data_IF_070102051355
#
_entry.id   IF_070102051355
#
_cell.length_a   1.000
_cell.length_b   1.000
_cell.length_c   1.000
_cell.angle_alpha   90.00
_cell.angle_beta   90.00
_cell.angle_gamma   90.00
#
_symmetry.space_group_name_H-M   'P 1'
#
loop_
_entity.id
_entity.type
_entity.pdbx_description
1 polymer ?
#
# COMPACT_ATOMS: atom_id res chain seq x y z
N UNK A 1 23.97 -60.96 -8.02
CA UNK A 1 23.23 -60.48 -6.93
C UNK A 1 22.42 -58.49 -7.46
N UNK A 2 21.82 -58.60 -7.94
CA UNK A 2 20.92 -57.28 -8.47
C UNK A 2 20.45 -56.31 -7.43
N UNK A 3 21.45 -55.53 -7.05
CA UNK A 3 20.78 -54.32 -6.21
C UNK A 3 20.56 -53.48 -7.45
N UNK A 4 19.22 -53.03 -7.58
CA UNK A 4 18.41 -52.10 -8.48
C UNK A 4 19.01 -50.28 -8.01
N UNK A 5 19.27 -50.08 -9.70
CA UNK A 5 19.43 -48.31 -9.89
C UNK A 5 18.95 -47.54 -8.83
N UNK A 6 19.80 -46.62 -9.03
CA UNK A 6 19.91 -45.26 -7.98
C UNK A 6 18.39 -44.91 -8.45
N UNK A 7 17.61 -44.62 -7.36
CA UNK A 7 16.74 -43.32 -7.21
C UNK A 7 17.51 -42.19 -7.90
N UNK A 8 17.27 -41.86 -8.73
CA UNK A 8 17.82 -40.58 -8.82
C UNK A 8 16.19 -39.74 -8.70
N UNK A 9 16.79 -39.32 -7.52
CA UNK A 9 15.42 -38.23 -7.19
C UNK A 9 15.02 -36.98 -8.07
N UNK A 10 14.07 -37.00 -8.33
CA UNK A 10 13.81 -36.73 -9.73
C UNK A 10 13.22 -35.45 -8.86
N UNK A 11 14.12 -34.00 -9.61
CA UNK A 11 14.13 -33.20 -8.88
C UNK A 11 12.36 -32.39 -9.29
N UNK A 12 12.14 -32.03 -7.96
CA UNK A 12 10.86 -31.60 -8.04
C UNK A 12 11.04 -30.35 -9.28
N UNK A 13 9.98 -30.17 -10.42
CA UNK A 13 10.16 -28.93 -11.06
C UNK A 13 9.64 -28.02 -10.22
N UNK A 14 10.50 -26.66 -9.76
CA UNK A 14 9.69 -25.66 -9.32
C UNK A 14 8.31 -25.31 -9.95
N UNK A 15 7.55 -24.84 -8.77
CA UNK A 15 6.10 -24.16 -9.63
C UNK A 15 5.51 -23.62 -8.01
N UNK A 16 4.92 -22.22 -8.22
CA UNK A 16 4.35 -21.72 -7.18
C UNK A 16 3.38 -22.11 -7.17
N UNK A 17 2.41 -22.53 -6.39
CA UNK A 17 1.10 -23.17 -5.63
C UNK A 17 0.45 -22.26 -5.28
N UNK A 18 0.83 -21.25 -4.75
CA UNK A 18 -0.49 -20.04 -4.06
C UNK A 18 0.38 -18.64 -4.06
N UNK A 19 -0.93 -17.73 -3.86
CA UNK A 19 0.18 -16.56 -3.48
C UNK A 19 -1.56 -15.87 -2.98
N UNK A 20 -1.46 -15.44 -1.59
CA UNK A 20 -3.13 -15.43 -0.88
C UNK A 20 -2.10 -13.97 0.30
N UNK A 21 -3.68 -13.45 0.11
CA UNK A 21 -3.23 -12.12 0.95
C UNK A 21 -3.96 -12.84 2.67
N UNK A 22 -2.54 -12.77 3.60
CA UNK A 22 -2.58 -13.06 4.83
C UNK A 22 -3.84 -12.37 5.72
N UNK A 23 -3.58 -10.83 5.93
CA UNK A 23 -3.84 -9.42 6.91
C UNK A 23 -3.65 -8.41 6.65
N UNK A 24 -4.31 -7.32 6.68
CA UNK A 24 -4.09 -6.04 6.11
C UNK A 24 -4.03 -5.03 7.05
N UNK A 25 -3.58 -3.95 7.36
CA UNK A 25 -3.81 -2.94 8.48
C UNK A 25 -4.87 -2.18 8.40
N UNK A 26 -5.41 -1.22 9.07
CA UNK A 26 -6.29 -0.45 8.88
C UNK A 26 -5.54 0.62 8.14
N UNK A 27 -5.77 1.64 7.39
CA UNK A 27 -5.13 2.89 6.76
C UNK A 27 -4.75 3.94 7.75
N UNK A 28 -4.02 4.76 7.52
CA UNK A 28 -2.62 5.24 8.37
C UNK A 28 -3.33 6.80 8.00
N UNK A 29 -4.02 7.78 8.69
CA UNK A 29 -4.92 8.99 8.17
C UNK A 29 -3.33 9.82 7.75
N UNK A 30 -2.15 9.93 8.12
CA UNK A 30 -1.25 10.44 8.31
C UNK A 30 -0.44 10.44 6.99
N UNK A 31 -0.08 9.05 6.85
CA UNK A 31 0.61 8.53 5.38
C UNK A 31 -0.31 8.08 4.01
N UNK A 32 -1.47 7.73 4.94
CA UNK A 32 -2.69 7.75 3.36
C UNK A 32 -1.81 6.17 2.97
N UNK A 33 -1.72 4.82 3.53
CA UNK A 33 -0.71 3.95 3.38
C UNK A 33 -1.61 2.75 4.43
N UNK A 34 -1.37 1.66 3.58
CA UNK A 34 -1.70 0.07 4.64
C UNK A 34 -0.41 -0.56 4.68
N UNK A 35 -0.71 -1.50 5.58
CA UNK A 35 0.46 -2.55 5.52
C UNK A 35 -0.50 -3.92 5.22
N UNK A 36 -0.10 -4.47 3.69
CA UNK A 36 -0.24 -5.85 3.42
C UNK A 36 0.56 -6.86 3.99
N UNK A 37 0.24 -7.91 4.32
CA UNK A 37 0.42 -9.25 4.88
C UNK A 37 0.46 -10.45 4.00
N UNK A 38 0.93 -10.22 3.26
CA UNK A 38 0.63 -12.46 2.39
C UNK A 38 2.08 -13.18 2.19
N UNK A 39 1.24 -14.42 2.17
CA UNK A 39 2.02 -15.51 1.61
C UNK A 39 2.09 -16.33 0.51
N UNK A 40 3.45 -16.44 0.35
CA UNK A 40 3.35 -17.31 -1.21
C UNK A 40 3.96 -18.64 -0.84
N UNK A 41 3.61 -19.75 -1.51
CA UNK A 41 3.67 -21.47 -1.24
C UNK A 41 4.02 -22.06 -2.54
N UNK A 42 4.93 -22.75 -2.04
CA UNK A 42 5.95 -23.38 -3.83
C UNK A 42 6.10 -24.77 -3.44
N UNK A 43 6.57 -25.53 -4.43
CA UNK A 43 7.40 -26.32 -4.10
C UNK A 43 8.58 -26.61 -5.24
N UNK A 44 9.50 -27.13 -4.96
CA UNK A 44 10.72 -27.59 -5.96
C UNK A 44 11.84 -25.84 -5.71
N UNK A 45 11.88 -25.62 -4.37
CA UNK A 45 12.83 -24.63 -4.19
C UNK A 45 14.11 -24.39 -4.77
N UNK A 46 14.40 -23.54 -5.61
CA UNK A 46 15.88 -23.33 -6.67
C UNK A 46 16.65 -24.03 -5.15
N UNK A 47 18.28 -23.92 -5.73
CA UNK A 47 19.45 -24.20 -4.96
C UNK A 47 19.94 -23.08 -4.69
N UNK A 48 19.58 -21.86 -5.04
CA UNK A 48 20.21 -20.67 -4.85
C UNK A 48 19.07 -19.45 -5.54
N UNK A 49 19.69 -17.85 -5.13
CA UNK A 49 18.91 -16.91 -5.40
C UNK A 49 17.45 -16.73 -4.50
N UNK A 50 16.81 -15.69 -4.88
CA UNK A 50 16.02 -15.73 -4.20
C UNK A 50 14.21 -15.89 -4.32
N UNK A 51 13.40 -15.47 -4.50
CA UNK A 51 11.74 -15.19 -4.84
C UNK A 51 11.63 -13.37 -4.65
N UNK A 52 11.58 -13.24 -6.05
CA UNK A 52 11.22 -11.63 -6.22
C UNK A 52 9.61 -11.60 -6.07
N UNK A 53 8.93 -10.95 -5.36
CA UNK A 53 7.41 -10.52 -5.33
C UNK A 53 7.52 -9.42 -4.91
N UNK A 54 6.89 -8.47 -5.70
CA UNK A 54 5.97 -7.17 -6.21
C UNK A 54 7.41 -6.21 -6.56
N UNK A 55 8.39 -6.60 -7.12
CA UNK A 55 9.81 -6.14 -7.38
C UNK A 55 10.79 -6.20 -6.10
N UNK A 56 10.19 -6.97 -4.66
CA UNK A 56 11.39 -7.03 -4.13
C UNK A 56 11.87 -8.83 -3.90
N UNK A 57 13.03 -8.46 -3.67
CA UNK A 57 13.70 -10.16 -3.35
C UNK A 57 13.71 -10.40 -2.04
N UNK A 58 13.23 -11.64 -1.55
CA UNK A 58 13.16 -12.18 -0.85
C UNK A 58 14.01 -13.10 -0.37
N UNK A 59 14.94 -13.73 0.40
CA UNK A 59 15.71 -15.02 0.62
C UNK A 59 15.02 -15.98 1.03
N UNK A 60 14.94 -17.56 -0.13
CA UNK A 60 13.63 -18.36 -0.01
C UNK A 60 14.61 -19.37 0.82
N UNK A 61 13.94 -19.51 2.31
CA UNK A 61 14.28 -20.87 2.89
C UNK A 61 12.32 -21.79 3.14
N UNK A 62 13.13 -23.07 3.05
CA UNK A 62 12.04 -24.07 3.08
C UNK A 62 10.64 -23.86 1.69
N UNK A 63 9.76 -23.53 1.92
CA UNK A 63 8.51 -23.46 0.78
C UNK A 63 7.56 -22.81 0.93
N UNK A 64 7.50 -21.39 1.93
CA UNK A 64 6.96 -20.51 1.92
C UNK A 64 7.64 -19.19 2.16
N UNK A 65 6.71 -18.15 2.18
CA UNK A 65 7.38 -17.18 2.57
C UNK A 65 5.88 -16.30 2.96
N UNK A 66 6.23 -15.60 4.02
CA UNK A 66 5.32 -14.48 4.46
C UNK A 66 6.11 -13.17 4.77
N UNK A 67 5.28 -11.97 3.76
CA UNK A 67 6.05 -10.66 3.61
C UNK A 67 5.01 -10.23 4.29
N UNK A 68 5.72 -8.55 4.19
CA UNK A 68 4.55 -7.48 4.17
C UNK A 68 5.08 -6.13 3.62
N UNK A 69 3.87 -5.77 2.83
CA UNK A 69 4.07 -4.89 1.57
C UNK A 69 3.65 -3.19 2.12
N UNK A 70 4.15 -2.01 2.42
CA UNK A 70 3.25 -1.17 3.12
C UNK A 70 2.97 -0.03 1.28
N UNK A 71 1.41 -0.39 0.98
CA UNK A 71 0.62 0.25 0.02
C UNK A 71 0.02 1.82 0.41
N UNK A 72 -0.13 2.44 -0.99
CA UNK A 72 -1.24 3.37 -0.60
C UNK A 72 -2.53 3.15 -0.84
N UNK A 73 -3.32 3.87 0.11
CA UNK A 73 -4.68 3.56 0.57
C UNK A 73 -5.46 4.58 -0.96
N UNK A 74 -5.80 3.86 -1.44
CA UNK A 74 -6.51 4.19 -3.22
C UNK A 74 -7.98 3.68 -3.41
N UNK A 75 -8.20 2.87 -2.59
CA UNK A 75 -9.63 1.54 -3.10
C UNK A 75 -9.13 1.16 -4.24
N UNK A 76 -8.43 0.76 -4.64
CA UNK A 76 -7.79 -0.40 -5.85
C UNK A 76 -8.05 -1.70 -5.61
N UNK A 77 -7.69 -2.52 -6.65
CA UNK A 77 -7.29 -4.16 -6.52
C UNK A 77 -5.89 -3.79 -6.69
N UNK A 78 -5.02 -4.71 -5.24
CA UNK A 78 -3.43 -5.06 -5.28
C UNK A 78 -3.45 -6.66 -6.21
N UNK A 79 -2.71 -6.71 -7.15
CA UNK A 79 -1.96 -8.42 -7.64
C UNK A 79 -0.51 -8.04 -7.21
N UNK A 80 0.04 -9.25 -7.12
CA UNK A 80 1.84 -9.58 -6.64
C UNK A 80 2.20 -10.57 -7.69
N UNK A 81 2.69 -10.70 -8.40
CA UNK A 81 3.78 -11.38 -9.51
C UNK A 81 4.71 -11.81 -8.19
N UNK A 82 5.05 -13.23 -8.70
CA UNK A 82 5.99 -13.98 -8.18
C UNK A 82 6.92 -14.50 -8.93
N UNK A 83 8.46 -14.44 -9.06
CA UNK A 83 9.43 -15.27 -9.49
C UNK A 83 10.86 -15.24 -8.62
N UNK A 84 11.28 -16.87 -9.39
CA UNK A 84 12.48 -16.98 -8.61
C UNK A 84 13.71 -16.57 -9.73
N UNK A 85 14.75 -15.87 -8.65
CA UNK A 85 15.37 -15.45 -9.38
C UNK A 85 16.58 -16.28 -10.63
N UNK A 86 16.54 -16.97 -9.97
CA UNK A 86 17.56 -18.27 -10.51
C UNK A 86 16.76 -19.05 -11.64
N UNK A 87 15.31 -19.29 -11.52
CA UNK A 87 14.59 -20.05 -12.27
C UNK A 87 13.49 -18.86 -12.97
N UNK A 88 13.90 -18.56 -13.78
CA UNK A 88 12.91 -16.68 -14.07
C UNK A 88 11.39 -17.47 -15.08
N UNK A 89 11.70 -19.12 -15.67
CA UNK A 89 10.48 -19.31 -16.35
C UNK A 89 9.77 -19.81 -14.87
N UNK A 90 9.99 -19.86 -13.88
CA UNK A 90 9.19 -20.49 -12.50
C UNK A 90 8.02 -18.86 -11.90
N UNK A 91 7.30 -18.33 -12.93
CA UNK A 91 6.95 -17.47 -12.43
C UNK A 91 4.90 -17.85 -11.98
N UNK A 92 4.37 -16.96 -10.90
CA UNK A 92 2.95 -17.08 -10.61
C UNK A 92 2.79 -15.51 -10.70
N UNK A 93 1.26 -15.38 -10.78
CA UNK A 93 0.75 -13.66 -10.38
C UNK A 93 -0.67 -14.09 -10.37
N UNK A 94 -1.24 -13.41 -9.49
CA UNK A 94 -2.51 -12.96 -8.36
C UNK A 94 -2.61 -11.56 -8.79
N UNK A 95 -3.78 -11.36 -9.97
CA UNK A 95 -3.84 -9.52 -10.24
C UNK A 95 -5.28 -9.12 -9.22
N UNK A 96 -5.53 -9.80 -8.54
CA UNK A 96 -6.85 -9.52 -7.61
C UNK A 96 -6.49 -10.02 -6.09
N UNK A 97 -5.27 -10.25 -5.79
CA UNK A 97 -4.66 -10.70 -4.26
C UNK A 97 -5.82 -9.87 -3.23
N UNK A 98 -5.95 -8.62 -3.27
CA UNK A 98 -6.77 -7.91 -2.21
C UNK A 98 -7.57 -6.69 -2.41
N UNK A 99 -8.84 -6.72 -2.48
CA UNK A 99 -8.90 -4.84 -2.65
C UNK A 99 -8.79 -4.04 -1.26
N UNK A 100 -8.07 -3.13 -1.41
CA UNK A 100 -7.33 -2.20 -0.43
C UNK A 100 -8.33 -1.14 -0.23
N UNK A 101 -8.04 -0.71 0.99
CA UNK A 101 -9.17 0.36 1.38
C UNK A 101 -9.18 1.82 0.90
N UNK A 102 -10.19 2.26 0.36
CA UNK A 102 -10.42 3.69 0.15
C UNK A 102 -9.10 5.14 0.84
N UNK A 103 -9.14 5.65 0.26
CA UNK A 103 -8.12 6.77 1.04
C UNK A 103 -8.59 7.34 2.03
N UNK A 104 -7.97 7.25 3.29
CA UNK A 104 -8.28 8.03 4.53
C UNK A 104 -7.14 8.93 5.56
N UNK A 105 -6.61 9.48 4.17
CA UNK A 105 -5.80 11.06 4.15
C UNK A 105 -6.82 12.14 4.83
N UNK A 106 -6.12 12.65 5.93
CA UNK A 106 -6.94 13.41 6.56
C UNK A 106 -6.18 14.86 6.12
N UNK A 107 -7.09 15.81 5.22
CA UNK A 107 -6.68 16.86 4.41
C UNK A 107 -7.71 17.94 4.87
N UNK A 108 -7.04 18.12 6.02
CA UNK A 108 -7.78 19.54 6.39
C UNK A 108 -7.69 20.53 5.62
N UNK A 109 -6.77 20.55 4.47
CA UNK A 109 -6.91 21.77 3.77
C UNK A 109 -8.00 21.75 2.23
N UNK A 110 -8.33 20.60 2.35
CA UNK A 110 -9.36 19.83 1.30
C UNK A 110 -11.28 20.42 2.10
N UNK A 111 -11.06 21.63 1.72
CA UNK A 111 -12.52 21.90 2.70
C UNK A 111 -13.57 21.69 1.98
N UNK A 112 -13.77 21.44 0.63
CA UNK A 112 -14.91 21.42 0.04
C UNK A 112 -14.94 19.57 -0.09
N UNK A 113 -14.21 18.92 0.32
CA UNK A 113 -14.05 17.12 0.32
C UNK A 113 -14.32 16.66 -1.25
N UNK A 114 -13.71 17.65 -2.23
CA UNK A 114 -13.33 16.76 -3.38
C UNK A 114 -12.02 16.18 -3.83
N UNK A 115 -10.95 15.98 -2.87
CA UNK A 115 -10.20 15.26 -3.43
C UNK A 115 -8.57 16.12 -4.16
N UNK A 116 -9.10 17.51 -3.68
CA UNK A 116 -8.48 18.31 -4.64
C UNK A 116 -7.93 19.80 -3.21
N UNK A 117 -6.89 20.30 -3.43
CA UNK A 117 -6.55 21.11 -2.87
C UNK A 117 -6.22 22.60 -3.53
N UNK A 118 -7.36 23.36 -4.02
CA UNK A 118 -7.39 24.18 -4.96
C UNK A 118 -8.07 25.37 -4.28
N UNK A 119 -8.53 26.47 -5.34
CA UNK A 119 -8.67 27.43 -5.20
C UNK A 119 -10.20 27.68 -4.50
N UNK A 120 -11.11 26.74 -4.46
CA UNK A 120 -12.46 26.68 -3.92
C UNK A 120 -12.09 26.61 -2.52
N UNK A 121 -11.01 25.59 -2.26
CA UNK A 121 -10.99 25.21 -0.57
C UNK A 121 -10.37 26.89 -0.06
N UNK A 122 -9.85 27.52 -0.76
CA UNK A 122 -9.31 28.71 0.16
C UNK A 122 -10.08 29.88 -0.05
N UNK A 123 -11.38 29.62 -1.24
CA UNK A 123 -12.35 30.82 -0.74
C UNK A 123 -13.26 30.34 0.23
N UNK A 124 -13.57 28.93 0.57
CA UNK A 124 -13.80 28.49 1.75
C UNK A 124 -13.44 29.09 2.90
N UNK A 125 -12.05 29.16 3.28
CA UNK A 125 -11.32 29.74 4.33
C UNK A 125 -11.72 30.95 4.30
N UNK A 126 -11.75 31.92 3.64
CA UNK A 126 -11.82 33.41 3.07
C UNK A 126 -13.10 33.42 3.09
N UNK A 127 -14.52 32.96 3.18
CA UNK A 127 -16.00 33.61 3.52
C UNK A 127 -15.66 33.49 4.87
N UNK A 128 -15.37 32.70 5.85
CA UNK A 128 -15.06 32.46 7.19
C UNK A 128 -14.29 33.91 8.07
N UNK A 129 -13.22 34.52 6.69
CA UNK A 129 -12.27 34.99 7.40
C UNK A 129 -12.78 36.69 8.50
N UNK A 130 -11.90 36.30 9.39
CA UNK A 130 -11.98 37.29 10.60
C UNK A 130 -12.94 37.04 11.40
N UNK A 131 -13.18 35.86 11.45
CA UNK A 131 -14.20 35.28 12.49
C UNK A 131 -12.70 35.12 13.68
N UNK A 132 -13.39 35.34 14.91
CA UNK A 132 -12.70 35.53 16.05
C UNK A 132 -13.22 34.51 17.61
N UNK A 133 -14.45 34.13 17.25
CA UNK A 133 -14.73 32.79 18.79
C UNK A 133 -15.80 32.12 18.01
N UNK A 134 -15.80 30.36 18.71
CA UNK A 134 -16.96 29.97 17.79
C UNK A 134 -16.85 29.49 16.44
N UNK A 135 -16.13 29.66 15.77
CA UNK A 135 -15.85 29.42 14.35
C UNK A 135 -15.71 28.81 13.63
N UNK A 136 -16.36 28.11 12.28
CA UNK A 136 -16.60 26.48 12.04
C UNK A 136 -15.10 26.05 12.07
N UNK A 137 -14.82 24.80 12.71
CA UNK A 137 -13.90 23.78 12.67
C UNK A 137 -13.22 23.34 11.42
N UNK A 138 -14.36 24.00 10.14
CA UNK A 138 -13.59 23.06 8.53
C UNK A 138 -13.02 24.18 8.20
N UNK A 139 -13.14 25.48 8.82
CA UNK A 139 -12.16 26.50 8.35
C UNK A 139 -11.13 27.10 9.39
N UNK A 140 -11.24 26.65 10.45
CA UNK A 140 -10.52 27.20 11.52
C UNK A 140 -9.22 25.79 11.44
N UNK A 141 -8.54 25.95 10.68
CA UNK A 141 -7.62 24.70 10.61
C UNK A 141 -6.16 24.29 11.43
N UNK A 142 -6.13 25.55 12.14
CA UNK A 142 -4.87 25.02 13.36
C UNK A 142 -5.74 25.29 15.01
N UNK A 143 -6.92 25.32 14.93
CA UNK A 143 -7.93 24.88 16.34
C UNK A 143 -7.65 25.91 16.79
N UNK A 144 -7.30 27.18 16.39
CA UNK A 144 -7.04 28.48 17.79
C UNK A 144 -8.44 28.73 17.90
N UNK A 145 -9.94 28.60 17.57
CA UNK A 145 -11.38 28.96 17.91
C UNK A 145 -11.31 30.78 16.86
N UNK A 146 -10.50 30.96 15.61
CA UNK A 146 -10.48 32.27 15.10
C UNK A 146 -9.86 31.32 13.89
N UNK A 147 -10.41 32.12 12.57
CA UNK A 147 -10.58 32.08 11.38
C UNK A 147 -9.40 33.19 10.93
N UNK A 148 -7.73 33.32 10.85
CA UNK A 148 -6.97 34.44 10.60
C UNK A 148 -5.97 33.70 8.97
N UNK A 149 -4.82 34.95 9.09
CA UNK A 149 -3.87 34.31 7.88
C UNK A 149 -3.35 32.73 7.81
N UNK A 150 -3.22 32.70 9.32
CA UNK A 150 -2.77 31.03 10.22
C UNK A 150 -3.28 30.14 8.63
N UNK A 151 -4.55 30.09 8.75
CA UNK A 151 -5.29 28.73 8.32
C UNK A 151 -5.67 28.88 6.62
N UNK A 152 -5.72 30.27 5.67
CA UNK A 152 -5.52 30.49 4.78
C UNK A 152 -3.81 30.25 4.22
N UNK A 153 -2.80 30.58 5.02
CA UNK A 153 -1.47 29.67 4.81
C UNK A 153 -1.57 28.35 5.12
N UNK A 154 -2.44 27.40 5.62
CA UNK A 154 -2.55 25.82 5.81
C UNK A 154 -2.93 25.57 4.69
N UNK A 155 -3.74 26.13 4.23
CA UNK A 155 -4.48 25.36 3.02
C UNK A 155 -3.27 25.76 1.42
N UNK A 156 -2.52 27.05 1.71
CA UNK A 156 -1.90 27.44 0.39
C UNK A 156 -0.67 26.61 0.94
N UNK A 157 -0.13 26.10 1.50
CA UNK A 157 0.97 25.23 2.08
C UNK A 157 0.82 24.11 1.39
N UNK A 158 0.01 23.36 1.28
CA UNK A 158 -0.52 21.87 0.36
C UNK A 158 -1.48 22.59 -0.58
N UNK A 159 -1.59 23.29 -1.14
CA UNK A 159 -1.92 24.00 -2.49
C UNK A 159 -1.51 23.31 -3.95
N UNK A 160 -3.04 22.42 -4.48
CA UNK A 160 -2.18 21.34 -5.76
C UNK A 160 -1.59 20.34 -5.50
N UNK A 161 -1.85 19.88 -4.06
CA UNK A 161 -1.52 18.30 -3.36
C UNK A 161 -2.62 18.08 -3.99
N UNK A 162 -3.02 16.60 -4.27
CA UNK A 162 -3.85 15.74 -3.97
C UNK A 162 -4.46 15.33 -2.99
N UNK A 163 -6.10 15.15 -2.51
CA UNK A 163 -6.69 14.18 -1.52
C UNK A 163 -6.96 12.95 -2.04
#
# INVERSE_FOLDING_TARGET
>A
SYGVDQWSGQDVPCDITSIEAVSATACDPVTNTYDLTFQVDWVGTPDSGGLTVGGVSYPIDGNSLTATVTLPANGTWVGLDATFDDEPTCTASNGNLYFGPGSCSLCPADINGNGAIEVADVLLVLSDFGCANDCSGITDLDGDGAVTVNDVLTVLSAFGEPC
#
